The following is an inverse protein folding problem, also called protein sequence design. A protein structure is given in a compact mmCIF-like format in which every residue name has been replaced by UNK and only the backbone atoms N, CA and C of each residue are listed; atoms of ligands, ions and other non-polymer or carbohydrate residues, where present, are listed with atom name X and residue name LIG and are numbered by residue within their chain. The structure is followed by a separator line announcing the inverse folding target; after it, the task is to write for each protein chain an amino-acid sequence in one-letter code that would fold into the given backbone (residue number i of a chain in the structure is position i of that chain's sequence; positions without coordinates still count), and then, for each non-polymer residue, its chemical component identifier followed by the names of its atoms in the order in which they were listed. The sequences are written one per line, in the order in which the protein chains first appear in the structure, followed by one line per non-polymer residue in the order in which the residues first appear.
data_IF_670286629813
#
_entry.id   IF_670286629813
#
_cell.length_a   1.000
_cell.length_b   1.000
_cell.length_c   1.000
_cell.angle_alpha   90.00
_cell.angle_beta   90.00
_cell.angle_gamma   90.00
#
_symmetry.space_group_name_H-M   'P 1'
#
loop_
_entity.id
_entity.type
_entity.pdbx_description
1 polymer ?
#
# COMPACT_ATOMS: atom_id res chain seq x y z
N UNK A 1 -1.15 -37.04 -13.27
CA UNK A 1 -1.74 -36.47 -11.98
C UNK A 1 -0.96 -35.55 -11.88
N UNK A 2 -1.87 -34.33 -12.37
CA UNK A 2 -1.78 -32.89 -11.93
C UNK A 2 -0.42 -32.63 -11.11
N UNK A 3 -0.38 -30.99 -12.01
CA UNK A 3 0.61 -30.12 -11.21
C UNK A 3 -0.23 -29.38 -10.53
N UNK A 4 0.36 -29.71 -9.19
CA UNK A 4 -0.04 -28.24 -8.23
C UNK A 4 0.25 -27.82 -7.91
N UNK A 5 0.22 -26.06 -8.11
CA UNK A 5 1.34 -25.09 -7.81
C UNK A 5 1.13 -25.24 -6.27
N UNK A 6 2.14 -25.74 -5.50
CA UNK A 6 2.62 -25.76 -4.31
C UNK A 6 2.79 -24.42 -3.59
N UNK A 7 1.75 -24.05 -3.14
CA UNK A 7 1.36 -22.10 -2.58
C UNK A 7 1.25 -22.73 -0.96
N UNK A 8 2.92 -22.79 -0.47
CA UNK A 8 3.34 -22.91 0.62
C UNK A 8 3.33 -21.84 1.83
N UNK A 9 3.34 -20.36 1.16
CA UNK A 9 4.08 -19.52 1.35
C UNK A 9 2.70 -19.15 2.56
N UNK A 10 2.23 -19.76 3.33
CA UNK A 10 1.50 -19.57 4.79
C UNK A 10 1.44 -19.56 5.74
N UNK A 11 1.95 -21.12 5.87
CA UNK A 11 2.35 -21.75 7.20
C UNK A 11 3.72 -21.81 7.60
N UNK A 12 4.79 -21.60 6.11
CA UNK A 12 6.08 -21.96 6.73
C UNK A 12 6.84 -20.39 7.18
N UNK A 13 7.74 -20.27 8.50
CA UNK A 13 8.12 -18.81 8.89
C UNK A 13 9.23 -18.67 7.06
N UNK A 14 9.39 -17.45 7.48
CA UNK A 14 10.05 -17.18 6.05
C UNK A 14 11.75 -17.66 5.97
N UNK A 15 11.85 -18.63 5.57
CA UNK A 15 13.15 -19.52 5.78
C UNK A 15 14.63 -18.65 5.99
N UNK A 16 15.81 -18.47 6.70
CA UNK A 16 16.67 -17.92 6.65
C UNK A 16 17.54 -17.77 5.49
N UNK A 17 18.03 -16.58 4.92
CA UNK A 17 18.82 -16.92 3.83
C UNK A 17 19.85 -18.04 3.42
N UNK A 18 20.15 -18.89 4.69
CA UNK A 18 21.53 -19.64 5.36
C UNK A 18 21.05 -21.15 5.54
N UNK A 19 20.08 -21.66 4.59
CA UNK A 19 20.11 -23.08 4.79
C UNK A 19 20.27 -23.55 3.32
N UNK A 20 21.04 -24.83 3.32
CA UNK A 20 21.07 -25.07 1.34
C UNK A 20 20.23 -25.60 0.70
N UNK A 21 19.09 -25.03 1.33
CA UNK A 21 17.74 -25.72 0.29
C UNK A 21 16.64 -24.01 0.01
N UNK A 22 17.28 -22.66 0.42
CA UNK A 22 16.70 -21.45 0.13
C UNK A 22 17.35 -21.48 -1.62
N UNK A 23 16.67 -21.32 -2.19
CA UNK A 23 16.97 -20.91 -3.84
C UNK A 23 17.43 -19.54 -4.14
N UNK A 24 17.59 -19.32 -5.25
CA UNK A 24 18.16 -17.69 -5.11
C UNK A 24 17.04 -16.58 -4.94
N UNK A 25 16.00 -16.78 -5.14
CA UNK A 25 14.65 -15.82 -5.17
C UNK A 25 14.76 -15.17 -3.54
N UNK A 26 14.74 -16.54 -2.45
CA UNK A 26 14.24 -16.01 -1.29
C UNK A 26 15.80 -15.07 -1.07
N UNK A 27 16.94 -14.97 -1.58
CA UNK A 27 17.80 -14.18 -0.79
C UNK A 27 17.55 -12.88 -1.56
N UNK A 28 16.93 -12.76 -2.75
CA UNK A 28 16.77 -11.34 -3.44
C UNK A 28 15.84 -11.10 -2.97
N UNK A 29 14.91 -11.65 -2.29
CA UNK A 29 13.73 -10.58 -1.39
C UNK A 29 14.10 -10.38 -0.45
N UNK A 30 15.23 -11.14 0.54
CA UNK A 30 15.53 -10.07 1.70
C UNK A 30 16.56 -9.47 1.65
N UNK A 31 17.29 -9.40 0.69
CA UNK A 31 18.37 -8.28 0.34
C UNK A 31 17.42 -6.92 -0.03
N UNK A 32 16.07 -6.95 -0.88
CA UNK A 32 15.40 -6.16 -1.23
C UNK A 32 15.06 -5.54 0.31
N UNK A 33 14.11 -6.31 1.17
CA UNK A 33 13.68 -6.14 2.53
C UNK A 33 14.73 -5.21 3.37
N UNK A 34 16.07 -5.62 3.39
CA UNK A 34 16.82 -5.47 4.11
C UNK A 34 16.98 -4.24 3.69
N UNK A 35 17.65 -3.60 2.46
CA UNK A 35 17.99 -2.43 1.87
C UNK A 35 16.48 -1.51 2.14
N UNK A 36 15.40 -2.08 2.00
CA UNK A 36 14.06 -1.05 2.28
C UNK A 36 14.15 -0.42 3.66
N UNK A 37 13.65 -1.54 4.45
CA UNK A 37 13.68 -1.90 5.92
C UNK A 37 14.02 -0.31 6.32
N UNK A 38 15.01 0.54 6.33
CA UNK A 38 15.92 1.52 6.70
C UNK A 38 14.61 3.24 6.48
N UNK A 39 14.62 2.86 4.97
CA UNK A 39 13.46 3.69 4.08
C UNK A 39 12.14 3.90 4.70
N UNK A 40 11.67 2.31 4.97
CA UNK A 40 10.52 2.10 4.85
C UNK A 40 9.30 2.76 5.35
N UNK A 41 9.90 3.88 6.21
CA UNK A 41 8.85 4.59 7.44
C UNK A 41 8.96 6.06 6.46
N UNK A 42 9.86 7.00 5.66
CA UNK A 42 9.82 7.78 5.09
C UNK A 42 8.90 7.30 3.77
N UNK A 43 9.45 6.50 2.49
CA UNK A 43 8.42 5.76 2.20
C UNK A 43 7.03 6.16 2.14
N UNK A 44 6.61 5.02 2.97
CA UNK A 44 4.81 5.03 3.46
C UNK A 44 4.56 6.44 4.07
N UNK A 45 5.29 7.48 4.97
CA UNK A 45 4.78 8.59 4.88
C UNK A 45 4.72 9.15 3.74
N UNK A 46 5.08 9.18 3.03
CA UNK A 46 5.40 10.38 1.79
C UNK A 46 3.96 9.70 0.51
N UNK A 47 4.37 8.34 0.94
CA UNK A 47 2.89 8.08 -0.12
C UNK A 47 1.38 7.94 0.71
N UNK A 48 1.58 7.99 1.39
CA UNK A 48 0.43 8.33 2.75
C UNK A 48 -0.18 9.90 2.32
N UNK A 49 1.09 10.84 2.53
CA UNK A 49 0.45 12.39 2.33
C UNK A 49 0.04 12.52 0.52
N UNK A 50 0.70 11.47 -0.22
CA UNK A 50 0.48 11.98 -1.28
C UNK A 50 -0.81 11.27 -2.01
N UNK A 51 -1.11 10.18 -1.56
CA UNK A 51 -2.50 9.52 -1.45
C UNK A 51 -3.55 10.70 -1.03
N UNK A 52 -3.31 11.63 0.20
CA UNK A 52 -4.40 12.42 0.57
C UNK A 52 -4.45 13.20 0.17
N UNK A 53 -3.60 14.13 -0.36
CA UNK A 53 -3.41 15.29 -1.44
C UNK A 53 -4.08 14.72 -2.79
N UNK A 54 -3.57 13.73 -3.55
CA UNK A 54 -4.25 13.36 -5.23
C UNK A 54 -5.56 13.01 -4.88
N UNK A 55 -6.15 12.48 -4.15
CA UNK A 55 -7.86 12.09 -3.74
C UNK A 55 -8.63 13.65 -3.55
N UNK A 56 -8.05 14.40 -3.03
CA UNK A 56 -8.91 15.54 -2.67
C UNK A 56 -8.68 16.09 -4.07
N UNK A 57 -7.93 16.41 -4.55
CA UNK A 57 -7.66 16.97 -5.84
C UNK A 57 -8.67 16.83 -6.93
N UNK A 58 -9.26 15.36 -6.95
CA UNK A 58 -9.90 13.89 -7.92
C UNK A 58 -10.94 14.64 -7.11
N UNK A 59 -11.49 14.80 -6.15
CA UNK A 59 -12.47 15.29 -5.65
C UNK A 59 -13.08 16.86 -5.46
N UNK A 60 -12.39 17.35 -5.74
CA UNK A 60 -12.30 19.02 -6.33
C UNK A 60 -12.24 19.35 -7.67
N UNK A 61 -11.89 18.37 -8.44
CA UNK A 61 -12.13 18.37 -10.23
C UNK A 61 -13.39 17.90 -10.22
N UNK A 62 -14.11 16.28 -9.94
CA UNK A 62 -15.18 15.68 -9.76
C UNK A 62 -16.33 16.60 -9.46
N UNK A 63 -15.78 17.06 -8.59
CA UNK A 63 -16.86 18.20 -8.00
C UNK A 63 -18.06 19.36 -9.05
N UNK A 64 -16.96 19.20 -9.57
CA UNK A 64 -17.48 20.40 -10.88
C UNK A 64 -18.83 19.84 -11.56
N UNK A 65 -19.88 20.93 -11.89
CA UNK A 65 -21.42 20.40 -12.29
C UNK A 65 -21.39 19.86 -13.12
N UNK A 66 -20.50 20.18 -14.49
CA UNK A 66 -20.37 19.45 -15.74
C UNK A 66 -19.87 18.13 -15.67
N UNK A 67 -18.83 17.63 -15.28
CA UNK A 67 -18.82 16.19 -14.80
C UNK A 67 -19.20 15.67 -14.42
N UNK A 68 -20.29 15.48 -13.69
CA UNK A 68 -21.08 14.76 -12.50
C UNK A 68 -22.71 14.41 -13.36
N UNK A 69 -22.87 14.54 -14.88
CA UNK A 69 -23.22 14.41 -15.56
C UNK A 69 -23.54 12.53 -16.00
N UNK A 70 -22.54 12.26 -15.93
CA UNK A 70 -21.58 10.61 -16.42
C UNK A 70 -21.51 10.04 -15.32
N UNK A 71 -22.25 9.14 -15.51
CA UNK A 71 -22.16 7.52 -14.33
C UNK A 71 -20.72 7.37 -13.67
N UNK A 72 -20.45 7.13 -14.90
CA UNK A 72 -18.90 6.77 -14.68
C UNK A 72 -17.87 7.64 -13.62
N UNK A 73 -18.10 9.17 -13.67
CA UNK A 73 -18.10 10.46 -13.01
C UNK A 73 -17.82 10.06 -10.93
N UNK A 74 -19.11 9.80 -11.30
CA UNK A 74 -20.12 9.90 -9.72
C UNK A 74 -19.09 8.58 -9.32
N UNK A 75 -18.32 7.28 -10.04
CA UNK A 75 -18.36 5.79 -9.46
C UNK A 75 -16.71 6.37 -9.14
N UNK A 76 -16.52 7.32 -10.10
CA UNK A 76 -14.62 7.64 -9.69
C UNK A 76 -14.51 8.79 -8.10
N UNK A 77 -15.98 9.47 -8.34
CA UNK A 77 -15.90 10.43 -6.74
C UNK A 77 -15.98 9.80 -5.80
N UNK A 78 -16.83 8.71 -5.95
CA UNK A 78 -16.83 7.40 -4.46
C UNK A 78 -15.54 6.83 -4.01
N UNK A 79 -14.99 6.30 -4.82
CA UNK A 79 -13.40 5.91 -5.28
C UNK A 79 -12.83 7.14 -4.08
N UNK A 80 -12.04 7.99 -5.09
CA UNK A 80 -11.61 8.74 -4.40
C UNK A 80 -11.95 9.55 -2.82
N UNK A 81 -13.31 9.59 -2.98
CA UNK A 81 -13.96 10.06 -1.49
C UNK A 81 -13.57 8.70 -0.58
N UNK A 82 -13.73 7.34 -0.84
CA UNK A 82 -12.54 6.22 0.25
C UNK A 82 -11.23 6.25 0.37
N UNK A 83 -10.71 6.64 -0.61
CA UNK A 83 -8.78 6.36 -0.52
C UNK A 83 -8.71 7.94 0.21
N UNK A 84 -9.22 8.62 0.35
CA UNK A 84 -9.24 9.64 0.88
C UNK A 84 -9.30 9.48 2.74
N UNK A 85 -10.57 8.68 2.92
CA UNK A 85 -11.10 8.39 4.42
C UNK A 85 -10.07 7.46 4.76
N UNK A 86 -9.32 6.47 3.80
CA UNK A 86 -8.22 5.73 4.45
C UNK A 86 -7.30 6.49 4.49
N UNK A 87 -6.62 7.25 3.76
CA UNK A 87 -5.62 7.99 3.62
C UNK A 87 -5.89 9.12 4.96
N UNK A 88 -6.33 9.37 5.59
CA UNK A 88 -6.52 10.14 6.28
C UNK A 88 -6.51 9.88 7.73
N UNK A 89 -7.32 8.36 8.04
CA UNK A 89 -7.14 7.56 8.95
C UNK A 89 -5.50 6.94 9.00
N UNK A 90 -4.74 6.21 8.26
CA UNK A 90 -3.51 6.21 7.96
C UNK A 90 -2.53 7.31 8.56
N UNK A 91 -2.86 8.50 7.98
CA UNK A 91 -2.67 9.57 8.71
C UNK A 91 -2.66 9.88 9.97
N UNK A 92 -3.62 9.78 10.56
CA UNK A 92 -4.25 9.71 11.89
C UNK A 92 -3.40 8.62 13.21
N UNK A 93 -3.33 7.37 12.48
CA UNK A 93 -2.52 6.34 12.82
C UNK A 93 -1.06 6.73 12.87
N UNK A 94 -0.65 7.34 12.38
CA UNK A 94 1.02 7.51 12.13
C UNK A 94 1.03 8.59 13.32
N UNK A 95 0.47 9.91 13.23
CA UNK A 95 0.79 10.54 14.46
C UNK A 95 0.05 10.40 16.09
N UNK A 96 -0.54 9.15 15.89
CA UNK A 96 -1.21 8.62 17.39
C UNK A 96 0.00 8.04 17.85
N UNK A 97 0.90 7.41 16.75
CA UNK A 97 2.62 6.77 17.02
C UNK A 97 3.33 7.42 17.11
N UNK A 98 3.41 8.86 16.89
CA UNK A 98 4.57 8.98 16.91
C UNK A 98 4.03 10.14 18.62
N UNK A 99 3.19 10.09 18.73
CA UNK A 99 2.59 10.78 20.61
C UNK A 99 2.69 9.64 21.18
N UNK A 100 2.83 8.78 21.29
CA UNK A 100 3.16 7.54 21.80
C UNK A 100 4.10 7.25 22.60
N UNK A 101 5.34 7.25 21.71
CA UNK A 101 6.28 7.78 21.93
C UNK A 101 7.08 8.65 23.01
#
# INVERSE_FOLDING_TARGET
MDDEPNCTQFTEPFQYPYTDKAGTIPAVVIFIVTAYRPYHYYVLTFLIAFSVIANILILVVLSEKEMRSVGVNVTMMLMAFCDFVCGSTAVAQLFMRNYVE
#
